data_IF_986345758485
#
_entry.id   IF_986345758485
#
_cell.length_a   1.000
_cell.length_b   1.000
_cell.length_c   1.000
_cell.angle_alpha   90.00
_cell.angle_beta   90.00
_cell.angle_gamma   90.00
#
_symmetry.space_group_name_H-M   'P 1'
#
loop_
_entity.id
_entity.type
_entity.pdbx_description
1 polymer ?
#
# COMPACT_ATOMS: atom_id res chain seq x y z
N UNK A 1 -5.36 -4.09 19.47
CA UNK A 1 -6.68 -3.68 18.53
C UNK A 1 -6.94 -1.90 18.84
N UNK A 2 -6.17 -1.07 18.41
CA UNK A 2 -6.34 0.26 19.08
C UNK A 2 -7.29 0.87 18.71
N UNK A 3 -7.89 1.47 17.51
CA UNK A 3 -8.87 1.86 17.04
C UNK A 3 -10.18 1.25 16.99
N UNK A 4 -10.25 0.11 17.59
CA UNK A 4 -11.68 -0.75 17.41
C UNK A 4 -11.87 -0.59 18.95
N UNK A 5 -10.61 -0.66 20.01
CA UNK A 5 -10.98 -0.30 21.24
C UNK A 5 -12.06 1.34 21.57
N UNK A 6 -10.84 2.65 20.49
CA UNK A 6 -11.59 3.71 20.24
C UNK A 6 -12.86 4.04 19.48
N UNK A 7 -13.45 2.97 18.84
CA UNK A 7 -14.58 3.16 18.33
C UNK A 7 -15.91 2.34 19.45
N UNK A 8 -15.64 1.52 20.54
CA UNK A 8 -16.21 1.00 21.14
C UNK A 8 -16.41 2.22 22.11
N UNK A 9 -15.60 3.34 22.66
CA UNK A 9 -15.63 4.48 22.98
C UNK A 9 -16.88 5.29 22.44
N UNK A 10 -16.50 5.46 21.04
CA UNK A 10 -17.12 6.42 19.90
C UNK A 10 -16.03 7.55 20.12
N UNK A 11 -15.05 7.05 20.34
CA UNK A 11 -13.78 8.22 19.36
C UNK A 11 -13.69 8.02 18.03
N UNK A 12 -13.88 8.74 17.29
CA UNK A 12 -13.29 9.13 15.91
C UNK A 12 -11.90 8.96 15.84
N UNK A 13 -11.76 8.45 14.60
CA UNK A 13 -10.23 8.37 13.75
C UNK A 13 -9.71 9.43 13.32
N UNK A 14 -9.70 10.69 14.27
CA UNK A 14 -8.40 11.46 13.91
C UNK A 14 -7.46 11.82 14.07
N UNK A 15 -6.48 10.56 13.85
CA UNK A 15 -4.95 10.53 14.13
C UNK A 15 -4.79 9.43 14.02
N UNK A 16 -3.61 9.42 13.26
CA UNK A 16 -2.80 7.96 12.94
C UNK A 16 -1.50 8.10 13.04
N UNK A 17 -0.85 6.80 13.80
CA UNK A 17 0.12 6.33 14.30
C UNK A 17 0.47 6.01 12.98
N UNK A 18 2.08 6.41 12.43
CA UNK A 18 2.84 5.52 12.02
C UNK A 18 4.02 6.06 11.92
N UNK A 19 5.36 5.09 11.16
CA UNK A 19 6.79 5.39 11.39
C UNK A 19 7.11 6.00 10.26
N UNK A 20 7.58 7.00 10.38
CA UNK A 20 8.82 7.50 9.20
C UNK A 20 10.58 6.80 9.00
N UNK A 21 10.51 6.58 8.04
CA UNK A 21 11.88 5.70 7.94
C UNK A 21 12.96 5.85 6.78
N UNK A 22 13.79 5.51 6.51
CA UNK A 22 14.88 5.14 5.58
C UNK A 22 16.03 6.37 5.42
N UNK A 23 16.14 7.61 4.44
CA UNK A 23 17.10 8.71 4.01
C UNK A 23 16.55 9.76 4.56
N UNK A 24 15.77 9.73 6.34
CA UNK A 24 15.65 10.74 6.68
C UNK A 24 16.57 10.98 8.15
N UNK A 25 16.72 11.86 8.69
CA UNK A 25 17.69 12.24 9.76
C UNK A 25 17.72 11.35 10.97
N UNK A 26 16.58 11.56 11.17
CA UNK A 26 15.47 10.78 12.96
C UNK A 26 14.67 9.94 12.16
N UNK A 27 14.79 8.86 12.26
CA UNK A 27 13.71 7.80 12.09
C UNK A 27 12.99 7.64 13.28
N UNK A 28 11.17 7.56 13.45
CA UNK A 28 10.87 7.50 14.09
C UNK A 28 9.48 7.26 14.20
N UNK A 29 8.57 6.76 14.98
CA UNK A 29 6.92 6.30 14.70
C UNK A 29 6.60 7.83 15.96
N UNK A 30 5.20 8.16 15.47
CA UNK A 30 4.48 8.66 16.08
C UNK A 30 3.36 9.06 15.49
N UNK A 31 2.34 9.86 16.55
CA UNK A 31 0.90 9.82 16.08
C UNK A 31 1.04 11.86 15.29
N UNK A 32 0.35 11.61 14.01
CA UNK A 32 -0.28 12.86 13.61
C UNK A 32 -1.64 12.83 13.46
N UNK A 33 -2.26 14.09 13.04
CA UNK A 33 -3.57 14.13 12.77
C UNK A 33 -3.62 13.59 11.44
N UNK A 34 -4.86 13.23 10.80
CA UNK A 34 -5.03 12.39 9.53
C UNK A 34 -5.04 13.98 8.66
N UNK A 35 -4.59 13.68 7.44
CA UNK A 35 -4.85 14.84 6.69
C UNK A 35 -3.62 15.70 6.28
N UNK A 36 -2.34 15.11 7.58
CA UNK A 36 -1.50 15.81 7.48
C UNK A 36 -0.20 15.40 6.22
N UNK A 37 0.51 15.96 5.57
CA UNK A 37 1.33 16.16 4.13
C UNK A 37 2.29 15.16 4.73
N UNK A 38 2.91 13.90 3.50
CA UNK A 38 4.03 13.35 3.67
C UNK A 38 5.12 14.41 3.89
N UNK A 39 5.59 15.62 3.41
CA UNK A 39 6.64 16.47 3.66
C UNK A 39 6.56 16.97 5.21
N UNK A 40 5.10 17.32 5.64
CA UNK A 40 5.42 17.95 7.01
C UNK A 40 6.40 16.12 8.10
N UNK A 41 5.47 15.24 7.00
CA UNK A 41 6.46 13.60 7.99
C UNK A 41 7.38 13.32 8.16
N UNK A 42 8.19 13.84 6.84
CA UNK A 42 9.36 14.17 6.70
C UNK A 42 10.40 14.67 7.66
N UNK A 43 9.86 16.53 7.25
CA UNK A 43 10.60 17.42 8.47
C UNK A 43 9.90 17.10 9.78
N UNK A 44 9.40 16.46 10.73
CA UNK A 44 9.16 15.93 11.78
C UNK A 44 10.38 14.89 11.70
N UNK A 45 10.69 13.95 10.80
CA UNK A 45 12.03 13.17 11.21
C UNK A 45 12.89 13.67 11.13
N UNK A 46 13.33 15.27 10.64
CA UNK A 46 14.15 15.57 10.60
C UNK A 46 14.96 16.39 9.58
N UNK A 47 14.09 16.02 8.31
CA UNK A 47 14.58 16.50 7.42
C UNK A 47 15.14 14.87 6.45
N UNK A 48 15.28 14.96 5.08
CA UNK A 48 16.12 13.86 4.29
C UNK A 48 17.20 15.10 3.59
N UNK A 49 18.55 14.90 4.00
CA UNK A 49 19.71 15.55 2.89
C UNK A 49 19.68 15.07 1.05
N UNK A 50 18.45 13.91 0.98
CA UNK A 50 18.37 13.81 -0.77
C UNK A 50 17.55 15.14 -1.25
N UNK A 51 18.42 15.51 -2.61
CA UNK A 51 17.83 16.26 -3.43
C UNK A 51 16.46 15.42 -3.94
N UNK A 52 16.66 14.59 -4.89
CA UNK A 52 15.39 13.79 -5.13
C UNK A 52 15.74 12.53 -4.57
N UNK A 53 14.47 11.92 -3.95
CA UNK A 53 13.42 10.68 -3.42
C UNK A 53 12.06 10.30 -4.04
N UNK A 54 12.18 9.13 -3.67
CA UNK A 54 10.70 8.42 -3.88
C UNK A 54 10.15 7.80 -2.69
N UNK A 55 8.84 8.09 -2.33
CA UNK A 55 8.45 7.60 -0.79
C UNK A 55 7.57 6.40 -1.24
N UNK A 56 7.87 5.43 -0.68
CA UNK A 56 7.21 4.05 -0.32
C UNK A 56 5.97 4.43 0.75
N UNK A 57 4.72 4.16 0.20
CA UNK A 57 3.70 4.60 1.40
C UNK A 57 3.02 2.75 1.73
N UNK A 58 3.46 2.92 3.11
CA UNK A 58 2.52 1.69 3.69
C UNK A 58 3.57 0.45 3.37
N UNK A 59 4.81 0.73 3.20
CA UNK A 59 5.85 -0.58 2.97
C UNK A 59 6.23 -1.05 1.73
N UNK A 60 7.41 -1.66 1.67
CA UNK A 60 7.82 -2.28 0.00
C UNK A 60 6.92 -2.91 -0.50
N UNK A 61 6.86 -3.61 0.06
CA UNK A 61 6.46 -5.17 -0.49
C UNK A 61 4.94 -4.73 -1.25
N UNK A 62 3.98 -4.17 -0.03
CA UNK A 62 2.80 -4.27 -0.53
C UNK A 62 2.19 -3.07 -0.61
N UNK A 63 3.09 -1.62 -0.36
CA UNK A 63 2.96 -0.40 -0.47
C UNK A 63 2.35 0.12 -1.67
N UNK A 64 2.82 1.58 -1.90
CA UNK A 64 2.72 1.95 -3.19
C UNK A 64 3.87 2.96 -3.31
N UNK A 65 4.37 3.27 -4.58
CA UNK A 65 5.23 4.34 -4.73
C UNK A 65 5.26 5.61 -4.97
N UNK A 66 5.06 6.86 -4.61
CA UNK A 66 4.74 7.96 -4.80
C UNK A 66 5.90 9.26 -4.95
N UNK A 67 6.20 10.01 -5.78
CA UNK A 67 6.74 11.18 -5.69
C UNK A 67 6.55 12.65 -5.27
N UNK A 68 4.45 12.56 -5.13
CA UNK A 68 3.91 13.32 -4.58
C UNK A 68 4.65 13.72 -2.97
N UNK A 69 5.17 14.97 -2.81
CA UNK A 69 5.34 14.86 -1.04
C UNK A 69 4.49 15.52 -0.37
N UNK A 70 3.20 16.05 -1.21
CA UNK A 70 2.18 17.04 -0.71
C UNK A 70 0.68 16.38 -0.64
N UNK A 71 1.17 14.39 -0.67
CA UNK A 71 -0.11 13.62 -0.82
C UNK A 71 -0.24 13.57 0.78
N UNK A 72 -1.46 13.13 1.18
CA UNK A 72 -1.97 12.98 2.40
C UNK A 72 -1.92 11.94 3.31
N UNK A 73 -1.70 11.97 4.80
CA UNK A 73 -1.60 10.62 5.34
C UNK A 73 -3.51 10.44 5.90
N UNK A 74 -3.39 9.18 5.34
CA UNK A 74 -5.09 8.91 5.22
C UNK A 74 -5.23 7.58 6.52
N UNK A 75 -6.43 6.99 7.03
CA UNK A 75 -6.53 6.25 8.28
C UNK A 75 -6.23 4.68 7.89
N UNK A 76 -5.70 4.55 6.62
CA UNK A 76 -4.85 3.18 5.94
C UNK A 76 -3.30 3.59 5.83
N UNK A 77 -2.83 4.77 6.23
CA UNK A 77 -1.48 5.01 5.79
C UNK A 77 -0.56 4.66 6.85
N UNK A 78 0.28 3.27 7.00
CA UNK A 78 0.97 2.65 8.22
C UNK A 78 2.29 3.40 7.94
N UNK A 79 3.08 4.13 7.29
CA UNK A 79 4.36 4.63 7.13
C UNK A 79 4.97 4.96 5.93
N UNK A 80 6.16 5.62 6.33
CA UNK A 80 6.51 5.83 4.81
C UNK A 80 8.06 5.61 4.52
N UNK A 81 8.74 5.28 3.46
CA UNK A 81 9.83 5.05 3.40
C UNK A 81 10.36 5.70 2.86
N UNK A 82 11.71 6.17 2.79
CA UNK A 82 12.11 7.32 1.85
C UNK A 82 13.39 6.70 1.19
N UNK A 83 13.68 7.12 0.23
CA UNK A 83 14.63 6.16 -0.96
C UNK A 83 15.15 7.27 -1.95
N UNK A 84 16.39 7.56 -1.88
CA UNK A 84 16.95 8.08 -2.73
C UNK A 84 16.66 7.38 -4.83
N UNK A 85 16.31 8.85 -6.03
CA UNK A 85 15.77 8.69 -6.34
C UNK A 85 16.70 7.50 -7.63
N UNK A 86 17.71 7.07 -7.33
CA UNK A 86 18.70 6.12 -7.91
C UNK A 86 18.82 4.75 -7.40
N UNK A 87 17.67 4.23 -6.54
CA UNK A 87 17.33 3.20 -5.51
C UNK A 87 16.85 2.41 -6.92
N UNK A 88 17.52 1.03 -6.41
CA UNK A 88 16.94 -0.30 -7.28
C UNK A 88 15.59 -0.56 -7.47
N UNK A 89 14.41 -0.60 -6.21
CA UNK A 89 13.22 -0.74 -5.83
C UNK A 89 12.38 0.48 -6.62
N UNK A 90 12.95 1.61 -6.86
CA UNK A 90 12.66 2.55 -8.06
C UNK A 90 12.04 2.64 -8.96
N UNK A 91 13.22 2.53 -9.57
CA UNK A 91 13.64 1.97 -11.16
C UNK A 91 12.76 0.38 -11.35
N UNK A 92 13.09 -0.36 -10.88
CA UNK A 92 12.08 -1.47 -10.64
C UNK A 92 10.50 -1.26 -10.61
N UNK A 93 9.99 -0.02 -9.87
CA UNK A 93 8.39 0.18 -10.13
C UNK A 93 8.18 0.94 -10.54
N UNK A 94 8.90 2.18 -11.10
CA UNK A 94 8.80 2.60 -12.01
C UNK A 94 8.53 2.32 -13.83
N UNK A 95 9.19 0.92 -14.04
CA UNK A 95 9.36 0.20 -15.44
C UNK A 95 7.90 0.21 -15.57
N UNK A 96 7.55 0.64 -16.88
CA UNK A 96 6.20 0.21 -17.69
C UNK A 96 5.70 -0.88 -17.39
N UNK A 97 4.45 -1.67 -17.42
CA UNK A 97 3.99 -2.99 -17.26
C UNK A 97 3.76 -3.52 -18.71
N UNK A 98 4.38 -2.77 -19.67
CA UNK A 98 4.59 -3.27 -21.26
C UNK A 98 6.08 -4.11 -21.33
N UNK A 99 6.87 -3.08 -20.38
CA UNK A 99 8.54 -3.64 -20.36
C UNK A 99 8.96 -4.57 -19.31
N UNK A 100 7.98 -4.72 -18.44
CA UNK A 100 8.18 -5.73 -17.13
C UNK A 100 6.92 -7.38 -17.49
N UNK A 101 6.22 -6.93 -19.30
CA UNK A 101 5.84 -7.92 -19.68
C UNK A 101 6.80 -8.57 -20.60
N UNK A 102 7.65 -7.77 -21.81
CA UNK A 102 8.44 -8.18 -22.44
C UNK A 102 9.67 -8.83 -22.02
N UNK A 103 9.94 -8.08 -20.89
CA UNK A 103 11.30 -9.19 -20.06
C UNK A 103 10.66 -10.47 -19.57
N UNK A 104 9.34 -10.20 -19.02
CA UNK A 104 8.82 -11.68 -18.38
C UNK A 104 8.95 -12.85 -19.54
N UNK A 105 8.69 -12.26 -20.84
CA UNK A 105 8.66 -13.41 -21.73
C UNK A 105 9.66 -13.88 -22.20
N UNK A 106 10.96 -13.07 -22.07
CA UNK A 106 12.05 -13.11 -22.58
C UNK A 106 12.91 -13.80 -21.43
N UNK A 107 12.45 -13.91 -20.16
CA UNK A 107 14.04 -14.95 -19.98
C UNK A 107 13.17 -15.67 -18.57
N UNK A 108 11.55 -15.79 -18.33
CA UNK A 108 11.11 -17.04 -17.72
C UNK A 108 11.71 -18.39 -17.79
N UNK A 109 12.32 -18.64 -17.04
CA UNK A 109 12.63 -20.58 -17.37
C UNK A 109 11.46 -21.46 -16.66
N UNK A 110 10.16 -20.92 -16.38
CA UNK A 110 9.27 -21.45 -15.96
C UNK A 110 9.32 -22.52 -15.16
N UNK A 111 9.94 -22.17 -13.97
CA UNK A 111 10.23 -22.69 -12.30
C UNK A 111 9.18 -22.22 -11.58
N UNK A 112 9.26 -23.04 -10.52
CA UNK A 112 7.94 -22.93 -9.33
C UNK A 112 7.98 -21.75 -8.14
N UNK A 113 9.36 -21.27 -8.39
CA UNK A 113 9.53 -20.45 -7.20
C UNK A 113 8.96 -19.21 -6.61
N UNK A 114 8.39 -18.88 -8.12
CA UNK A 114 7.27 -17.30 -7.37
C UNK A 114 5.69 -18.06 -6.65
N UNK A 115 5.54 -19.63 -6.61
CA UNK A 115 4.83 -20.56 -5.88
C UNK A 115 5.16 -20.91 -4.98
N UNK A 116 6.43 -21.65 -4.88
CA UNK A 116 6.72 -22.17 -3.67
C UNK A 116 6.94 -21.32 -2.70
N UNK A 117 7.39 -19.92 -2.58
CA UNK A 117 7.02 -19.02 -1.93
C UNK A 117 6.09 -18.25 -1.14
N UNK A 118 5.12 -18.35 -2.24
CA UNK A 118 3.79 -17.57 -2.03
C UNK A 118 3.18 -17.97 -0.50
N UNK A 119 2.70 -16.50 -0.13
CA UNK A 119 2.96 -17.60 1.88
C UNK A 119 0.83 -17.48 1.46
N UNK A 120 0.16 -16.78 0.40
CA UNK A 120 -1.09 -17.89 0.45
C UNK A 120 -1.11 -19.49 -0.38
N UNK A 121 -0.26 -19.52 -1.02
CA UNK A 121 -0.10 -21.05 -1.43
C UNK A 121 -0.09 -21.95 0.00
N UNK A 122 0.88 -21.14 0.49
CA UNK A 122 1.39 -22.05 1.88
C UNK A 122 0.45 -22.31 2.89
N UNK A 123 -0.50 -20.68 2.60
CA UNK A 123 -1.73 -21.39 3.54
C UNK A 123 -3.09 -21.98 2.99
N UNK A 124 -2.59 -22.84 1.89
CA UNK A 124 -3.58 -23.78 1.66
C UNK A 124 -4.47 -23.18 0.17
N UNK A 125 -4.43 -21.92 -0.13
CA UNK A 125 -4.54 -21.38 -1.11
C UNK A 125 -4.30 -21.55 -2.66
N UNK A 126 -5.06 -22.03 -3.95
CA UNK A 126 -4.67 -21.96 -5.41
C UNK A 126 -4.06 -20.89 -5.43
N UNK A 127 -3.05 -19.87 -5.02
CA UNK A 127 -2.39 -19.02 -5.80
C UNK A 127 -1.31 -19.53 -6.13
N UNK A 128 -1.08 -19.60 -8.05
CA UNK A 128 -0.36 -20.02 -8.74
C UNK A 128 0.69 -19.50 -9.68
N UNK A 129 1.63 -18.25 -9.06
CA UNK A 129 1.83 -17.31 -9.93
C UNK A 129 2.83 -17.67 -11.12
N UNK A 130 3.05 -19.10 -10.71
CA UNK A 130 4.09 -19.27 -12.16
C UNK A 130 2.96 -20.08 -13.33
N UNK A 131 2.20 -20.33 -12.98
CA UNK A 131 1.20 -20.74 -14.15
C UNK A 131 0.44 -19.59 -14.78
N UNK A 132 0.11 -18.45 -14.17
CA UNK A 132 0.11 -16.99 -14.76
C UNK A 132 1.08 -16.35 -15.73
N UNK A 133 2.75 -16.78 -14.97
CA UNK A 133 3.69 -16.34 -15.88
C UNK A 133 3.55 -17.30 -16.97
N UNK A 134 3.18 -18.26 -17.06
CA UNK A 134 3.05 -19.44 -18.41
C UNK A 134 2.51 -18.56 -19.25
N UNK A 135 1.18 -18.31 -18.85
CA UNK A 135 0.11 -17.72 -19.66
C UNK A 135 0.42 -16.17 -20.22
N UNK A 136 1.38 -15.35 -19.47
CA UNK A 136 2.07 -13.85 -20.33
C UNK A 136 2.82 -14.79 -21.14
N UNK A 137 3.79 -15.83 -21.23
CA UNK A 137 4.73 -16.02 -21.91
C UNK A 137 3.66 -16.59 -23.73
N UNK A 138 2.80 -17.23 -23.19
CA UNK A 138 2.01 -17.57 -24.50
C UNK A 138 0.71 -16.56 -24.99
N UNK A 139 1.01 -14.72 -24.54
CA UNK A 139 0.06 -13.98 -24.60
C UNK A 139 -0.21 -13.77 -26.22
N UNK A 140 0.98 -14.10 -27.30
CA UNK A 140 1.04 -13.93 -28.68
C UNK A 140 0.06 -14.60 -29.87
N UNK A 141 -0.73 -15.63 -29.01
CA UNK A 141 -2.16 -16.27 -30.00
C UNK A 141 -2.85 -15.90 -29.86
N UNK A 142 -3.51 -14.80 -29.80
CA UNK A 142 -4.97 -14.30 -30.08
C UNK A 142 -6.35 -14.35 -29.16
N UNK A 143 -5.60 -15.73 -27.90
CA UNK A 143 -7.02 -15.38 -27.12
C UNK A 143 -5.91 -15.63 -25.95
N UNK A 144 -7.00 -14.24 -24.79
CA UNK A 144 -7.25 -14.02 -23.62
C UNK A 144 -6.71 -15.09 -22.25
N UNK A 145 -5.36 -15.50 -21.93
CA UNK A 145 -4.96 -16.66 -21.55
C UNK A 145 -4.76 -16.59 -20.07
N UNK A 146 -5.01 -15.34 -19.44
CA UNK A 146 -4.90 -15.03 -18.02
C UNK A 146 -5.91 -15.92 -16.90
N UNK A 147 -5.45 -16.93 -16.28
CA UNK A 147 -6.04 -18.03 -15.89
C UNK A 147 -6.70 -17.42 -14.19
N UNK A 148 -7.25 -18.12 -13.68
CA UNK A 148 -7.62 -18.23 -12.61
C UNK A 148 -6.92 -18.21 -11.02
N UNK A 149 -5.50 -18.79 -11.31
CA UNK A 149 -4.99 -18.60 -10.15
C UNK A 149 -3.96 -17.59 -10.09
N UNK A 150 -4.77 -16.41 -10.71
CA UNK A 150 -4.66 -15.27 -10.58
C UNK A 150 -5.83 -14.50 -9.35
N UNK A 151 -6.67 -14.81 -9.73
CA UNK A 151 -7.73 -14.33 -8.44
C UNK A 151 -7.66 -13.83 -7.38
N UNK A 152 -6.84 -14.89 -6.81
CA UNK A 152 -7.08 -15.29 -4.93
C UNK A 152 -5.33 -14.57 -4.34
N UNK A 153 -5.02 -13.58 -5.79
CA UNK A 153 -3.47 -12.85 -5.17
C UNK A 153 -3.57 -11.95 -4.29
N UNK A 154 -3.07 -11.48 -3.30
CA UNK A 154 -2.95 -10.68 -2.33
C UNK A 154 -1.69 -9.56 -3.02
N UNK A 155 -0.86 -9.58 -3.74
CA UNK A 155 -0.34 -9.04 -4.42
C UNK A 155 0.90 -8.32 -3.30
N UNK A 156 1.24 -9.48 -2.42
CA UNK A 156 2.25 -9.55 -1.71
C UNK A 156 3.85 -9.31 -2.23
N UNK A 157 3.82 -9.06 -3.58
CA UNK A 157 5.15 -8.83 -3.97
C UNK A 157 6.27 -9.94 -3.60
N UNK A 158 6.29 -10.61 -2.96
CA UNK A 158 7.47 -11.44 -2.45
C UNK A 158 7.74 -12.22 -3.64
N UNK A 159 6.81 -13.24 -4.66
CA UNK A 159 7.10 -13.42 -6.08
C UNK A 159 8.13 -12.91 -6.94
N UNK A 160 7.80 -11.45 -6.67
CA UNK A 160 8.31 -10.26 -7.73
C UNK A 160 9.66 -9.69 -7.25
N UNK A 161 9.63 -9.76 -5.54
CA UNK A 161 11.27 -8.91 -5.10
C UNK A 161 11.83 -9.46 -4.77
N UNK A 162 11.75 -11.71 -4.26
CA UNK A 162 12.33 -12.34 -3.87
C UNK A 162 12.57 -13.51 -4.44
N UNK A 163 11.37 -13.82 -4.85
CA UNK A 163 11.39 -15.50 -5.30
C UNK A 163 11.80 -15.60 -6.50
N UNK A 164 11.81 -14.94 -7.31
CA UNK A 164 12.14 -15.12 -8.81
C UNK A 164 13.69 -15.06 -8.75
N UNK A 165 14.24 -16.14 -9.60
CA UNK A 165 15.94 -16.13 -9.83
C UNK A 165 16.32 -15.01 -11.14
N UNK A 166 15.17 -14.98 -12.15
CA UNK A 166 15.40 -13.91 -13.48
C UNK A 166 15.06 -12.83 -12.97
N UNK A 167 14.60 -12.57 -11.24
CA UNK A 167 14.24 -11.29 -10.80
C UNK A 167 12.83 -10.60 -12.16
N UNK A 168 12.15 -11.53 -11.99
CA UNK A 168 10.87 -11.47 -13.24
C UNK A 168 9.92 -10.48 -12.05
N UNK A 169 8.62 -10.29 -12.81
CA UNK A 169 7.02 -9.36 -12.52
C UNK A 169 6.37 -10.39 -12.02
N UNK A 170 6.04 -11.77 -11.41
CA UNK A 170 4.72 -12.30 -11.03
C UNK A 170 3.87 -11.71 -10.61
N UNK A 171 3.74 -10.89 -9.63
CA UNK A 171 3.45 -9.82 -8.63
C UNK A 171 2.46 -9.09 -9.85
N UNK A 172 2.93 -8.26 -10.95
CA UNK A 172 2.33 -7.47 -11.79
C UNK A 172 1.76 -8.12 -13.09
N UNK A 173 2.28 -9.49 -13.14
CA UNK A 173 1.09 -10.51 -14.20
C UNK A 173 -0.45 -10.81 -13.16
N UNK A 174 -0.09 -11.50 -11.92
CA UNK A 174 -0.99 -11.60 -11.21
C UNK A 174 -2.44 -10.30 -11.10
N UNK A 175 -1.61 -9.31 -10.66
CA UNK A 175 -2.39 -8.14 -10.64
C UNK A 175 -3.46 -7.96 -12.02
N UNK A 176 -2.23 -7.93 -13.18
CA UNK A 176 -3.23 -8.16 -14.55
C UNK A 176 -4.02 -9.29 -14.27
N UNK A 177 -3.33 -10.74 -14.51
CA UNK A 177 -4.55 -11.52 -14.25
C UNK A 177 -5.95 -11.32 -13.39
N UNK A 178 -6.11 -10.93 -12.22
CA UNK A 178 -7.16 -10.73 -11.41
C UNK A 178 -7.53 -9.43 -11.52
N UNK A 179 -7.25 -8.25 -13.03
CA UNK A 179 -8.06 -7.21 -12.85
C UNK A 179 -9.04 -7.81 -14.14
N UNK A 180 -8.49 -8.57 -14.97
CA UNK A 180 -8.71 -9.43 -15.89
C UNK A 180 -10.13 -10.38 -15.97
N UNK A 181 -9.73 -11.16 -14.48
CA UNK A 181 -10.53 -12.33 -14.09
C UNK A 181 -12.06 -11.16 -13.62
N UNK A 182 -11.88 -10.21 -12.75
CA UNK A 182 -12.54 -9.24 -12.38
C UNK A 182 -13.63 -8.58 -13.23
N UNK A 183 -13.24 -8.03 -14.57
CA UNK A 183 -13.48 -7.68 -15.50
C UNK A 183 -14.44 -8.55 -16.17
N UNK A 184 -14.39 -9.59 -16.15
CA UNK A 184 -15.33 -10.66 -16.87
C UNK A 184 -15.84 -11.14 -15.98
N UNK A 185 -16.09 -11.32 -14.26
CA UNK A 185 -16.95 -11.54 -13.75
C UNK A 185 -16.52 -13.00 -12.98
N UNK A 186 -15.37 -13.71 -13.09
CA UNK A 186 -15.02 -14.91 -13.55
C UNK A 186 -13.75 -14.85 -12.18
N UNK A 187 -14.80 -16.23 -11.17
CA UNK A 187 -14.18 -16.11 -9.66
C UNK A 187 -13.54 -17.59 -9.47
N UNK A 188 -12.73 -17.44 -8.53
CA UNK A 188 -11.69 -18.80 -8.52
C UNK A 188 -12.77 -19.92 -7.85
N UNK A 189 -13.55 -20.84 -8.19
CA UNK A 189 -13.97 -21.58 -7.04
C UNK A 189 -12.69 -23.08 -6.66
N UNK A 190 -13.19 -22.49 -5.18
CA UNK A 190 -12.17 -23.29 -4.48
C UNK A 190 -12.56 -25.14 -4.35
N UNK A 191 -11.77 -25.61 -5.28
CA UNK A 191 -12.28 -27.49 -5.37
C UNK A 191 -12.39 -28.06 -4.53
N UNK A 192 -10.96 -27.66 -3.58
CA UNK A 192 -10.39 -28.12 -2.35
C UNK A 192 -10.02 -27.60 -1.04
N UNK A 193 -10.09 -28.17 -0.34
CA UNK A 193 -10.54 -27.64 1.55
C UNK A 193 -8.94 -27.12 1.56
N UNK A 194 -9.09 -25.98 2.10
CA UNK A 194 -7.46 -25.24 2.35
C UNK A 194 -7.11 -25.52 3.22
N UNK A 195 -5.92 -26.40 3.29
CA UNK A 195 -4.89 -26.90 4.20
C UNK A 195 -3.95 -26.33 3.97
N UNK A 196 -3.01 -26.13 5.19
CA UNK A 196 -2.06 -25.31 5.27
C UNK A 196 -0.68 -26.39 4.97
N UNK A 197 -0.01 -25.68 3.82
CA UNK A 197 1.01 -26.63 3.63
C UNK A 197 1.87 -27.07 4.54
N UNK A 198 2.64 -28.46 4.83
CA UNK A 198 3.21 -28.63 5.68
C UNK A 198 4.73 -28.42 5.85
N UNK A 199 5.17 -27.81 4.56
CA UNK A 199 6.69 -26.91 4.54
C UNK A 199 6.20 -25.22 4.37
N UNK A 200 5.16 -24.99 5.37
CA UNK A 200 4.89 -23.73 5.32
C UNK A 200 6.03 -22.51 5.96
N UNK A 201 6.56 -23.13 7.56
CA UNK A 201 7.95 -22.82 7.87
C UNK A 201 8.61 -23.11 7.69
N UNK A 202 9.08 -24.43 6.53
CA UNK A 202 10.60 -24.27 5.92
C UNK A 202 10.56 -23.09 4.68
N UNK A 203 9.41 -22.98 4.34
CA UNK A 203 10.08 -22.00 2.61
C UNK A 203 9.64 -20.44 3.36
N UNK A 204 9.38 -20.52 4.23
CA UNK A 204 9.62 -18.53 4.77
C UNK A 204 10.81 -18.42 4.24
N UNK A 205 10.68 -16.64 3.81
CA UNK A 205 11.72 -15.68 3.17
C UNK A 205 12.54 -15.33 4.08
N UNK A 206 13.49 -15.56 4.80
CA UNK A 206 14.58 -15.11 5.53
C UNK A 206 14.72 -13.55 5.22
N UNK A 207 14.52 -12.62 6.39
CA UNK A 207 14.03 -11.45 6.52
C UNK A 207 15.06 -10.75 6.11
N UNK A 208 16.67 -11.40 6.57
CA UNK A 208 18.32 -10.75 6.47
C UNK A 208 18.26 -10.94 4.94
N UNK A 209 17.95 -12.04 4.06
CA UNK A 209 18.15 -12.26 2.78
C UNK A 209 17.41 -11.16 2.20
N UNK A 210 16.16 -11.24 2.06
CA UNK A 210 14.97 -10.12 1.50
C UNK A 210 15.76 -8.96 1.57
N UNK A 211 15.92 -8.14 3.10
CA UNK A 211 16.51 -6.88 2.91
C UNK A 211 17.61 -6.55 1.95
N UNK A 212 18.89 -7.66 2.01
CA UNK A 212 19.81 -7.55 1.31
C UNK A 212 19.23 -7.48 -0.22
N UNK A 213 18.54 -8.34 -0.41
CA UNK A 213 18.48 -8.50 -2.13
C UNK A 213 17.67 -6.75 -2.27
N UNK A 214 16.62 -6.54 -1.60
CA UNK A 214 16.11 -5.40 -1.75
C UNK A 214 17.00 -3.89 -1.36
N UNK A 215 18.28 -4.38 -1.31
CA UNK A 215 19.30 -3.28 -0.79
C UNK A 215 18.62 -1.88 -0.23
N UNK A 216 17.94 -2.55 0.98
CA UNK A 216 17.47 -2.01 2.08
C UNK A 216 18.41 -1.87 3.08
N UNK A 217 19.40 -2.92 3.62
CA UNK A 217 20.05 -2.91 4.86
C UNK A 217 20.95 -1.33 5.27
N UNK A 218 21.36 -0.82 4.49
CA UNK A 218 21.63 0.58 5.15
C UNK A 218 20.51 1.66 5.79
N UNK A 219 19.27 1.16 5.57
CA UNK A 219 17.83 1.92 5.93
C UNK A 219 17.53 1.14 7.01
N UNK A 220 18.03 0.22 7.26
CA UNK A 220 17.38 -0.94 8.59
C UNK A 220 17.63 -0.07 9.95
N UNK A 221 16.99 1.23 10.13
CA UNK A 221 17.11 1.80 11.01
C UNK A 221 15.81 1.43 12.10
N UNK A 222 16.05 1.20 13.56
CA UNK A 222 14.89 1.28 14.35
C UNK A 222 13.93 3.05 13.74
N UNK A 223 12.68 2.64 14.61
CA UNK A 223 12.03 3.56 14.66
C UNK A 223 10.95 3.78 15.80
N UNK A 224 11.83 4.16 16.87
CA UNK A 224 11.17 4.54 18.15
C UNK A 224 10.60 4.95 18.71
N UNK A 225 9.15 4.96 19.26
CA UNK A 225 7.99 6.07 19.73
C UNK A 225 8.38 7.11 19.99
N UNK A 226 7.86 8.44 19.56
CA UNK A 226 8.39 9.59 20.13
C UNK A 226 6.88 10.32 19.98
N UNK A 227 6.89 10.66 21.56
CA UNK A 227 5.22 11.54 21.52
C UNK A 227 5.48 12.96 21.39
N UNK A 228 4.68 13.21 20.50
CA UNK A 228 5.15 14.23 19.84
C UNK A 228 3.91 15.29 19.95
N UNK A 229 3.09 16.41 20.34
CA UNK A 229 1.74 17.56 19.96
C UNK A 229 2.32 18.26 18.95
N UNK A 230 1.88 17.80 17.49
CA UNK A 230 1.83 18.05 16.37
C UNK A 230 0.38 18.37 15.80
N UNK A 231 0.61 19.82 15.92
CA UNK A 231 -0.69 20.78 15.38
C UNK A 231 -0.52 21.60 14.27
N UNK A 232 -0.83 20.51 12.55
CA UNK A 232 -0.72 21.14 11.23
C UNK A 232 -1.36 22.34 11.20
N UNK A 233 -0.70 23.46 10.43
CA UNK A 233 -1.88 24.37 10.24
C UNK A 233 -2.77 24.30 8.79
N UNK A 234 -2.49 23.15 8.00
CA UNK A 234 -3.65 22.65 7.47
C UNK A 234 -3.33 20.91 7.12
N UNK A 235 -4.80 20.40 6.95
CA UNK A 235 -4.90 19.18 6.86
C UNK A 235 -5.88 18.81 5.02
N UNK A 236 -5.37 18.00 4.55
CA UNK A 236 -5.97 17.41 3.70
C UNK A 236 -6.91 16.03 3.57
N UNK A 237 -8.10 15.92 4.06
CA UNK A 237 -8.87 14.65 4.23
C UNK A 237 -9.48 13.82 2.59
N UNK A 238 -8.74 12.94 2.46
CA UNK A 238 -9.37 12.33 1.34
C UNK A 238 -10.75 11.71 1.62
N UNK A 239 -11.82 11.75 0.58
CA UNK A 239 -13.20 11.18 0.75
C UNK A 239 -12.97 9.98 0.53
N UNK A 240 -12.02 9.59 -0.12
CA UNK A 240 -11.66 7.80 -0.31
C UNK A 240 -10.52 7.15 0.01
N UNK A 241 -10.74 6.70 1.48
CA UNK A 241 -9.60 6.65 2.38
C UNK A 241 -9.86 5.30 3.02
N UNK A 242 -11.13 4.65 2.75
CA UNK A 242 -11.63 3.22 3.09
C UNK A 242 -12.13 2.47 2.15
N UNK A 243 -12.75 1.12 2.56
CA UNK A 243 -13.36 -0.17 1.72
C UNK A 243 -14.86 0.71 1.12
N UNK A 244 -15.26 0.42 0.14
CA UNK A 244 -16.38 0.58 -0.20
C UNK A 244 -16.55 1.77 -1.23
N UNK A 245 -17.56 2.69 -0.53
CA UNK A 245 -17.79 4.35 -1.53
C UNK A 245 -17.08 5.14 -0.84
N UNK A 246 -16.86 5.88 -1.35
CA UNK A 246 -15.95 7.12 -1.12
C UNK A 246 -17.76 7.79 -0.31
N UNK A 247 -16.65 8.81 1.19
CA UNK A 247 -17.68 9.67 1.94
C UNK A 247 -18.24 11.05 1.09
N UNK A 248 -19.73 11.87 1.24
CA UNK A 248 -19.89 12.48 1.15
C UNK A 248 -19.10 13.84 1.94
N UNK A 249 -19.19 14.90 1.75
CA UNK A 249 -19.13 16.56 2.43
C UNK A 249 -20.37 16.76 3.32
N UNK A 250 -20.45 16.61 4.51
CA UNK A 250 -21.44 17.14 5.01
C UNK A 250 -21.17 18.59 5.74
N UNK A 251 -20.46 19.02 5.49
CA UNK A 251 -19.95 20.37 5.60
C UNK A 251 -20.25 21.45 4.78
N UNK A 252 -20.02 22.82 4.63
CA UNK A 252 -19.60 24.31 3.84
C UNK A 252 -18.78 24.48 4.21
N UNK A 253 -18.81 25.34 2.63
CA UNK A 253 -17.28 26.21 2.61
C UNK A 253 -17.26 27.30 3.63
N UNK A 254 -16.14 27.68 4.26
CA UNK A 254 -16.37 28.80 5.39
C UNK A 254 -16.45 28.69 7.06
N UNK A 255 -17.16 26.97 6.55
CA UNK A 255 -17.86 26.45 8.02
C UNK A 255 -16.42 26.52 9.02
N UNK A 256 -16.67 26.94 10.61
CA UNK A 256 -15.79 26.75 11.64
C UNK A 256 -15.82 25.18 12.04
N UNK A 257 -15.37 24.83 12.13
CA UNK A 257 -15.09 23.05 12.57
C UNK A 257 -14.56 22.65 14.05
N UNK A 258 -14.58 22.21 14.78
CA UNK A 258 -14.13 21.70 16.00
C UNK A 258 -13.13 20.11 15.50
N UNK A 259 -11.89 19.62 16.39
CA UNK A 259 -11.67 18.68 16.57
C UNK A 259 -12.35 17.56 16.93
N UNK A 260 -12.27 16.41 15.74
CA UNK A 260 -13.63 15.36 15.88
C UNK A 260 -14.94 15.25 15.63
N UNK A 261 -15.15 17.00 15.06
CA UNK A 261 -16.73 16.86 13.92
C UNK A 261 -16.44 16.66 13.35
N UNK A 262 -18.11 15.73 12.64
CA UNK A 262 -18.08 14.76 11.32
C UNK A 262 -18.26 15.90 10.12
N UNK A 263 -17.09 15.80 9.40
CA UNK A 263 -17.11 16.49 8.00
C UNK A 263 -17.63 15.62 6.68
N UNK A 264 -17.74 14.79 6.78
CA UNK A 264 -18.24 13.82 5.58
C UNK A 264 -18.52 12.38 6.34
N UNK A 265 -19.92 11.89 5.52
CA UNK A 265 -20.47 10.99 5.70
C UNK A 265 -21.28 10.02 4.63
N UNK A 266 -20.95 8.56 4.53
CA UNK A 266 -21.37 7.62 4.24
C UNK A 266 -22.51 7.67 3.64
N UNK A 267 -23.51 7.67 2.60
CA UNK A 267 -24.72 6.64 2.42
C UNK A 267 -25.40 5.71 3.12
N UNK A 268 -26.55 5.65 4.10
CA UNK A 268 -27.40 4.40 4.94
C UNK A 268 -26.70 3.19 3.93
N UNK A 269 -26.30 1.77 4.87
CA UNK A 269 -26.46 0.40 4.04
C UNK A 269 -25.79 0.96 2.87
N UNK A 270 -24.39 1.81 2.90
CA UNK A 270 -23.18 1.38 2.11
C UNK A 270 -22.30 0.90 2.90
N UNK A 271 -21.23 -0.03 2.58
CA UNK A 271 -19.72 0.47 3.04
C UNK A 271 -19.04 1.49 2.68
N UNK A 272 -19.00 1.41 4.16
CA UNK A 272 -18.38 3.20 3.93
C UNK A 272 -17.59 3.32 5.51
N UNK A 273 -16.77 4.44 5.64
CA UNK A 273 -16.28 5.25 6.81
C UNK A 273 -16.46 6.38 6.87
N UNK A 274 -17.40 6.89 7.97
CA UNK A 274 -17.01 8.69 8.36
C UNK A 274 -16.09 9.02 8.60
N UNK A 275 -15.88 10.94 8.11
CA UNK A 275 -14.75 10.64 7.89
C UNK A 275 -14.77 12.13 9.00
N UNK A 276 -13.37 12.53 9.99
CA UNK A 276 -14.01 13.52 11.04
C UNK A 276 -13.00 14.43 10.88
N UNK A 277 -12.92 15.70 11.54
CA UNK A 277 -12.16 16.77 11.55
C UNK A 277 -10.80 16.41 12.27
N UNK A 278 -9.59 16.61 11.83
CA UNK A 278 -8.71 15.94 12.40
C UNK A 278 -7.52 17.20 13.19
N UNK A 279 -7.85 18.42 13.12
CA UNK A 279 -8.34 19.24 13.83
C UNK A 279 -8.82 21.05 13.95
N UNK A 280 -8.99 21.08 14.80
CA UNK A 280 -9.77 22.59 14.93
C UNK A 280 -8.99 23.51 13.57
N UNK A 281 -10.66 24.15 12.62
CA UNK A 281 -10.04 25.28 11.62
C UNK A 281 -11.16 25.68 11.20
N UNK A 282 -11.22 25.98 9.99
CA UNK A 282 -12.00 26.42 8.95
C UNK A 282 -12.37 25.38 7.56
N UNK A 283 -13.32 25.28 7.18
CA UNK A 283 -13.23 24.06 6.09
C UNK A 283 -12.78 25.90 4.89
N UNK A 284 -12.02 25.08 4.35
CA UNK A 284 -11.35 26.02 2.95
C UNK A 284 -11.24 25.69 1.43
N UNK A 285 -11.36 24.22 1.35
CA UNK A 285 -11.73 24.05 0.17
C UNK A 285 -12.47 22.27 0.00
N UNK A 286 -13.85 22.61 -0.52
CA UNK A 286 -14.16 21.25 -0.57
C UNK A 286 -14.50 20.54 -1.91
N UNK A 287 -14.13 19.71 -2.33
CA UNK A 287 -14.23 18.57 -3.46
C UNK A 287 -14.82 17.69 -3.64
N UNK A 288 -15.05 16.78 -4.62
CA UNK A 288 -15.76 15.38 -4.92
C UNK A 288 -14.66 14.53 -4.21
N UNK A 289 -13.01 14.42 -3.99
CA UNK A 289 -12.33 14.12 -3.73
C UNK A 289 -11.72 14.42 -2.74
N UNK A 290 -12.04 15.38 -1.87
CA UNK A 290 -11.24 15.80 -0.49
C UNK A 290 -11.69 17.17 -0.46
N UNK A 291 -11.47 17.50 1.53
CA UNK A 291 -11.69 18.97 2.08
C UNK A 291 -10.70 18.99 2.53
N UNK A 292 -10.16 20.24 2.97
CA UNK A 292 -9.52 20.64 3.26
C UNK A 292 -9.88 22.02 4.44
N UNK A 293 -9.12 21.43 5.58
CA UNK A 293 -8.99 22.90 6.77
C UNK A 293 -8.21 23.59 7.38
N UNK A 294 -8.06 24.71 7.58
CA UNK A 294 -7.18 25.49 7.71
C UNK A 294 -7.15 25.96 9.49
N UNK A 295 -6.39 25.99 10.22
CA UNK A 295 -6.53 26.78 11.40
C UNK A 295 -6.14 28.16 11.55
#
# INVERSE_FOLDING_TARGET
MYNISNATEEIPVTKKFLSVTGAVKNPKSFFVPVGTSFRELIELAGGTALQDYGIFVSGILMGRLTFDIDEPVTKTTAGIIVLPINHYLIDRMKRPIHDMNRIGKSACDQCSYCTEFCPRYLLGYDVQPHKVMRSLAFTKTGERVWNQYADLCCSCGLCSLYACPEDLYPREACNQGKDYLRKNGIRYEQPKEVKVHPMKEGRRAPLKMLMKKLQLTDYDKATPFEEIDYQPRRVKLLLKQHAGQPAKPVVVLNQKVRKDELVADVEPDKVGAKIHASIDGVIKEITDNYIIIEN
#
